data_IF_092907253867
#
_entry.id   IF_092907253867
#
_cell.length_a   1.000
_cell.length_b   1.000
_cell.length_c   1.000
_cell.angle_alpha   90.00
_cell.angle_beta   90.00
_cell.angle_gamma   90.00
#
_symmetry.space_group_name_H-M   'P 1'
#
loop_
_entity.id
_entity.type
_entity.pdbx_description
1 polymer ?
#
# COMPACT_ATOMS: atom_id res chain seq x y z
N UNK A 1 -34.55 33.36 -1.92
CA UNK A 1 -33.36 32.27 -0.78
C UNK A 1 -33.73 31.19 -1.77
N UNK A 2 -32.85 31.07 -2.40
CA UNK A 2 -33.20 29.20 -2.97
C UNK A 2 -31.73 28.74 -2.75
N UNK A 3 -32.35 27.98 -1.60
CA UNK A 3 -31.15 27.22 -1.35
C UNK A 3 -31.04 26.26 -2.47
N UNK A 4 -29.48 26.00 -2.88
CA UNK A 4 -28.58 25.27 -4.12
C UNK A 4 -28.07 24.22 -3.43
N UNK A 5 -29.11 23.20 -3.50
CA UNK A 5 -28.43 21.74 -2.66
C UNK A 5 -27.19 21.05 -3.73
N UNK A 6 -26.06 20.72 -2.95
CA UNK A 6 -25.25 20.76 -4.29
C UNK A 6 -25.22 18.62 -3.35
N UNK A 7 -25.89 18.55 -5.19
CA UNK A 7 -25.55 17.28 -4.78
C UNK A 7 -23.78 16.64 -4.90
N UNK A 8 -23.47 16.01 -3.78
CA UNK A 8 -21.95 14.96 -4.14
C UNK A 8 -22.27 14.69 -4.73
N UNK A 9 -21.13 13.96 -6.08
CA UNK A 9 -20.91 13.10 -7.00
C UNK A 9 -20.84 11.57 -6.21
N UNK A 10 -21.33 10.76 -6.78
CA UNK A 10 -21.63 9.22 -5.96
C UNK A 10 -21.06 8.87 -6.76
N UNK A 11 -19.82 8.43 -6.94
CA UNK A 11 -18.92 8.14 -7.36
C UNK A 11 -18.54 6.35 -6.98
N UNK A 12 -19.41 5.66 -8.05
CA UNK A 12 -19.96 4.31 -7.99
C UNK A 12 -18.86 3.43 -9.20
N UNK A 13 -17.73 3.67 -8.57
CA UNK A 13 -16.25 2.54 -8.74
C UNK A 13 -17.32 1.45 -8.50
N UNK A 14 -17.60 0.37 -8.86
CA UNK A 14 -17.57 -0.71 -8.73
C UNK A 14 -16.64 -1.38 -7.91
N UNK A 15 -16.50 -1.97 -7.24
CA UNK A 15 -15.40 -2.27 -6.62
C UNK A 15 -14.49 -3.75 -7.91
N UNK A 16 -13.52 -3.73 -7.43
CA UNK A 16 -12.36 -4.55 -8.62
C UNK A 16 -12.64 -6.11 -8.22
N UNK A 17 -13.15 -6.67 -9.61
CA UNK A 17 -13.37 -8.03 -8.90
C UNK A 17 -12.15 -9.14 -8.65
N UNK A 18 -12.13 -9.82 -7.88
CA UNK A 18 -11.30 -11.12 -7.90
C UNK A 18 -10.87 -12.05 -9.01
N UNK A 19 -11.90 -12.13 -10.03
CA UNK A 19 -11.03 -12.24 -10.86
C UNK A 19 -10.21 -11.38 -11.90
N UNK A 20 -10.41 -10.28 -11.48
CA UNK A 20 -9.74 -9.11 -12.35
C UNK A 20 -8.56 -8.51 -11.50
N UNK A 21 -8.67 -8.74 -10.45
CA UNK A 21 -7.07 -8.96 -9.58
C UNK A 21 -6.22 -10.01 -10.16
N UNK A 22 -6.80 -11.13 -10.16
CA UNK A 22 -5.76 -12.24 -10.28
C UNK A 22 -5.25 -12.38 -11.79
N UNK A 23 -6.22 -12.16 -12.52
CA UNK A 23 -5.52 -11.49 -13.74
C UNK A 23 -4.28 -10.56 -14.37
N UNK A 24 -4.98 -9.33 -13.20
CA UNK A 24 -3.78 -8.10 -13.28
C UNK A 24 -2.50 -9.03 -12.63
N UNK A 25 -2.41 -9.41 -11.32
CA UNK A 25 -1.19 -9.86 -10.88
C UNK A 25 -0.27 -10.77 -11.80
N UNK A 26 -0.91 -11.99 -12.49
CA UNK A 26 -0.49 -13.16 -13.56
C UNK A 26 -0.40 -12.48 -14.43
N UNK A 27 -0.52 -10.77 -15.46
CA UNK A 27 0.03 -10.54 -16.27
C UNK A 27 1.28 -9.57 -15.76
N UNK A 28 1.20 -9.09 -14.73
CA UNK A 28 2.64 -8.80 -13.93
C UNK A 28 4.09 -9.97 -13.26
N UNK A 29 3.01 -11.38 -13.58
CA UNK A 29 4.64 -12.23 -13.18
C UNK A 29 4.25 -12.79 -11.86
N UNK A 30 2.94 -12.35 -11.36
CA UNK A 30 2.99 -13.00 -9.49
C UNK A 30 1.53 -13.87 -9.80
N UNK A 31 1.39 -14.82 -9.74
CA UNK A 31 0.53 -16.51 -10.44
C UNK A 31 0.53 -16.89 -8.71
N UNK A 32 1.12 -16.56 -7.60
CA UNK A 32 0.56 -17.30 -6.20
C UNK A 32 -0.74 -17.57 -5.76
N UNK A 33 -1.33 -17.58 -5.83
CA UNK A 33 -2.92 -17.44 -4.85
C UNK A 33 -3.32 -17.01 -3.98
N UNK A 34 -2.13 -17.10 -3.07
CA UNK A 34 -2.61 -16.74 -1.64
C UNK A 34 -2.10 -15.35 -1.88
N UNK A 35 -1.42 -14.40 -2.89
CA UNK A 35 -0.72 -13.28 -3.19
C UNK A 35 -1.97 -12.43 -3.72
N UNK A 36 -2.49 -13.34 -4.25
CA UNK A 36 -3.84 -12.81 -5.28
C UNK A 36 -5.17 -12.91 -4.51
N UNK A 37 -5.35 -13.98 -3.67
CA UNK A 37 -6.04 -13.69 -2.73
C UNK A 37 -5.81 -12.21 -1.33
N UNK A 38 -4.58 -12.21 -0.95
CA UNK A 38 -4.76 -11.08 -0.21
C UNK A 38 -4.67 -9.64 -0.84
N UNK A 39 -4.36 -9.33 -2.16
CA UNK A 39 -4.44 -8.39 -2.97
C UNK A 39 -6.12 -7.91 -3.01
N UNK A 40 -6.75 -9.34 -3.45
CA UNK A 40 -8.20 -9.04 -3.76
C UNK A 40 -8.72 -8.40 -2.08
N UNK A 41 -8.27 -8.87 -0.95
CA UNK A 41 -8.87 -8.90 0.14
C UNK A 41 -8.69 -7.41 0.29
N UNK A 42 -7.74 -6.72 0.50
CA UNK A 42 -7.32 -5.09 0.82
C UNK A 42 -7.77 -4.50 -0.07
N UNK A 43 -7.63 -5.01 -1.56
CA UNK A 43 -8.69 -4.28 -2.90
C UNK A 43 -10.35 -3.64 -2.24
N UNK A 44 -10.79 -5.14 -1.52
CA UNK A 44 -12.25 -4.75 -0.98
C UNK A 44 -12.67 -4.05 0.17
N UNK A 45 -11.12 -3.46 1.17
CA UNK A 45 -11.18 -3.02 2.13
C UNK A 45 -10.90 -1.23 1.66
N UNK A 46 -9.73 -1.15 1.04
CA UNK A 46 -9.03 0.34 0.62
C UNK A 46 -10.17 1.10 -0.61
N UNK A 47 -10.52 -0.08 -1.47
CA UNK A 47 -11.70 0.66 -2.63
C UNK A 47 -10.79 1.12 -3.54
N UNK A 48 -9.70 0.72 -4.26
CA UNK A 48 -8.73 1.63 -4.89
C UNK A 48 -9.42 1.72 -6.32
N UNK A 49 -9.10 3.23 -7.53
CA UNK A 49 -9.54 3.19 -8.41
C UNK A 49 -8.92 2.20 -9.45
N UNK A 50 -7.93 1.64 -9.97
CA UNK A 50 -6.93 1.13 -10.22
C UNK A 50 -6.20 0.31 -9.72
N UNK A 51 -4.98 -1.09 -10.13
CA UNK A 51 -4.60 -1.68 -9.20
C UNK A 51 -3.46 -2.58 -10.26
N UNK A 52 -2.07 -2.26 -9.96
CA UNK A 52 -0.94 -2.26 -10.97
C UNK A 52 -0.48 -2.73 -10.16
N UNK A 53 0.52 -3.73 -10.70
CA UNK A 53 1.94 -4.33 -10.18
C UNK A 53 3.13 -2.93 -10.79
N UNK A 54 4.03 -2.98 -10.07
CA UNK A 54 5.29 -2.29 -10.51
C UNK A 54 6.09 -3.17 -9.91
N UNK A 55 7.33 -3.03 -11.16
CA UNK A 55 8.75 -3.15 -11.29
C UNK A 55 9.53 -2.83 -11.48
N UNK A 56 11.26 -3.01 -11.51
CA UNK A 56 12.11 -1.79 -11.78
C UNK A 56 11.92 -1.63 -13.22
N UNK A 57 11.35 -1.90 -13.80
CA UNK A 57 11.10 -1.62 -15.44
C UNK A 57 10.41 0.20 -15.02
N UNK A 58 9.31 0.40 -14.36
CA UNK A 58 8.37 1.08 -14.28
C UNK A 58 8.98 2.57 -13.66
N UNK A 59 10.53 2.23 -12.98
CA UNK A 59 11.21 3.25 -12.21
C UNK A 59 11.47 4.92 -13.24
N UNK A 60 11.08 5.14 -14.50
CA UNK A 60 11.46 5.91 -15.65
C UNK A 60 10.32 6.60 -15.25
N UNK A 61 8.84 5.58 -15.39
CA UNK A 61 7.67 6.53 -15.35
C UNK A 61 7.13 6.93 -14.23
N UNK A 62 7.52 6.33 -12.73
CA UNK A 62 7.21 6.56 -10.93
C UNK A 62 7.73 7.75 -11.32
N UNK A 63 9.43 7.98 -11.72
CA UNK A 63 9.72 9.46 -11.28
C UNK A 63 9.31 10.57 -12.22
N UNK A 64 8.91 10.32 -13.31
CA UNK A 64 7.93 11.40 -14.32
C UNK A 64 6.53 11.59 -13.67
N UNK A 65 5.88 10.31 -12.95
CA UNK A 65 4.71 10.74 -12.33
C UNK A 65 4.72 11.66 -11.12
N UNK A 66 5.63 11.25 -10.01
CA UNK A 66 6.14 11.87 -8.94
C UNK A 66 6.55 13.22 -9.12
N UNK A 67 7.18 13.53 -10.04
CA UNK A 67 7.87 15.11 -10.77
C UNK A 67 6.85 16.03 -11.01
N UNK A 68 5.61 15.30 -11.79
CA UNK A 68 4.36 16.25 -12.65
C UNK A 68 3.59 16.34 -11.68
N UNK A 69 3.51 15.76 -10.35
CA UNK A 69 2.24 15.83 -9.37
C UNK A 69 3.30 16.31 -7.37
N UNK A 70 4.42 16.89 -8.15
CA UNK A 70 5.36 17.90 -7.00
C UNK A 70 5.59 17.28 -5.54
N UNK A 71 5.58 15.69 -6.08
CA UNK A 71 6.10 15.02 -4.36
C UNK A 71 7.74 15.25 -4.60
N UNK A 72 8.30 15.14 -5.68
CA UNK A 72 9.72 14.85 -5.96
C UNK A 72 9.92 15.89 -6.76
N UNK A 73 11.29 16.98 -6.24
CA UNK A 73 11.77 18.11 -7.27
C UNK A 73 13.35 17.57 -7.74
N UNK A 74 14.10 17.68 -8.70
CA UNK A 74 15.27 17.99 -9.24
C UNK A 74 16.45 18.54 -8.26
N UNK A 75 17.24 17.28 -8.54
CA UNK A 75 18.46 17.97 -7.27
C UNK A 75 19.87 17.72 -8.59
N UNK A 76 20.04 17.68 -9.50
CA UNK A 76 20.95 17.26 -10.10
C UNK A 76 20.43 16.47 -11.21
N UNK A 77 21.47 16.01 -12.02
CA UNK A 77 21.50 14.29 -12.91
C UNK A 77 21.13 13.44 -12.44
N UNK A 78 20.05 13.13 -12.34
CA UNK A 78 19.70 11.42 -11.97
C UNK A 78 19.18 11.60 -10.16
N UNK A 79 19.24 12.92 -10.13
CA UNK A 79 18.89 13.09 -8.45
C UNK A 79 18.16 14.02 -8.16
N UNK A 80 16.77 13.42 -7.12
CA UNK A 80 16.10 14.17 -6.63
C UNK A 80 15.75 14.69 -5.08
N UNK A 81 15.27 15.20 -4.67
CA UNK A 81 14.77 15.91 -3.41
C UNK A 81 13.01 15.89 -2.91
N UNK A 82 12.66 15.14 -1.53
CA UNK A 82 11.38 15.44 -1.43
C UNK A 82 11.24 16.51 -0.24
N UNK A 83 10.05 16.71 0.29
CA UNK A 83 9.96 17.11 1.34
C UNK A 83 8.82 16.55 1.82
N UNK A 84 9.14 15.66 3.12
CA UNK A 84 7.76 15.33 3.88
C UNK A 84 7.14 16.42 4.69
N UNK A 85 5.80 16.28 5.19
CA UNK A 85 4.76 17.05 6.50
C UNK A 85 5.40 17.13 7.19
N UNK A 86 5.45 18.05 7.92
CA UNK A 86 6.33 18.81 9.15
C UNK A 86 6.33 17.99 10.24
N UNK A 87 5.19 17.08 10.77
CA UNK A 87 5.21 16.31 12.08
C UNK A 87 5.48 14.40 10.89
N UNK A 88 5.61 14.31 10.00
CA UNK A 88 6.10 13.19 9.69
C UNK A 88 7.54 13.17 8.85
N UNK A 89 8.34 13.23 10.08
CA UNK A 89 9.79 13.39 10.07
C UNK A 89 10.56 12.37 9.96
N UNK A 90 9.91 11.55 11.29
CA UNK A 90 10.76 10.36 11.72
C UNK A 90 9.75 9.32 12.40
N UNK A 91 10.01 8.56 12.50
CA UNK A 91 9.36 6.94 13.09
C UNK A 91 8.60 7.33 14.27
N UNK A 92 7.33 7.24 14.63
CA UNK A 92 6.42 7.00 15.52
C UNK A 92 6.75 6.17 16.55
N UNK A 93 7.47 5.68 17.08
CA UNK A 93 7.97 4.53 18.13
C UNK A 93 6.34 4.51 18.99
N UNK A 94 5.76 5.56 19.46
CA UNK A 94 4.41 5.34 20.17
C UNK A 94 3.59 4.70 19.54
N UNK A 95 3.53 5.10 18.27
CA UNK A 95 2.74 4.32 16.94
C UNK A 95 3.14 3.03 16.43
N UNK A 96 4.42 2.15 17.17
CA UNK A 96 4.47 1.31 16.65
C UNK A 96 4.35 0.26 17.02
N UNK A 97 3.62 -1.27 17.06
CA UNK A 97 2.92 -1.85 17.95
C UNK A 97 3.58 -3.42 17.53
N UNK A 98 3.75 -4.38 18.44
CA UNK A 98 3.79 -5.68 18.04
C UNK A 98 2.58 -6.46 18.44
N UNK A 99 1.52 -7.11 18.00
CA UNK A 99 0.49 -7.49 17.71
C UNK A 99 0.48 -8.39 17.83
N UNK A 100 0.39 -9.35 19.13
CA UNK A 100 0.02 -10.78 18.97
C UNK A 100 -0.88 -11.00 19.80
N UNK A 101 -1.50 -12.67 19.74
CA UNK A 101 -2.74 -13.14 20.21
C UNK A 101 -2.16 -13.33 21.88
N UNK A 102 -1.08 -13.76 22.01
CA UNK A 102 -0.17 -14.14 23.75
C UNK A 102 -0.03 -12.97 24.00
N UNK A 103 0.08 -12.06 25.15
CA UNK A 103 0.78 -11.35 25.70
C UNK A 103 1.79 -11.73 26.44
N UNK A 104 2.41 -12.77 26.37
CA UNK A 104 3.49 -13.52 26.51
C UNK A 104 4.57 -13.34 25.78
N UNK A 105 4.32 -13.60 24.73
CA UNK A 105 4.91 -13.34 23.43
C UNK A 105 5.25 -11.54 23.07
N UNK A 106 4.89 -10.29 23.87
CA UNK A 106 5.34 -9.14 23.65
C UNK A 106 6.37 -8.65 23.51
N UNK A 107 7.64 -9.71 24.29
CA UNK A 107 9.06 -9.69 24.83
C UNK A 107 8.81 -8.26 25.34
N UNK A 108 10.44 -7.93 26.21
CA UNK A 108 11.03 -7.11 27.46
C UNK A 108 10.21 -5.50 26.73
N UNK A 109 10.87 -4.82 24.97
CA UNK A 109 10.59 -3.56 25.03
C UNK A 109 9.74 -3.38 23.54
N UNK A 110 8.17 -3.78 23.83
CA UNK A 110 7.63 -3.68 22.71
C UNK A 110 6.39 -3.08 23.30
N UNK A 111 6.04 -1.95 22.21
CA UNK A 111 4.12 -1.68 23.05
C UNK A 111 3.59 -2.47 22.35
N UNK A 112 2.88 -3.57 23.16
CA UNK A 112 2.17 -4.39 22.92
C UNK A 112 0.17 -3.99 23.29
N UNK A 113 -0.33 -4.75 21.82
CA UNK A 113 -1.48 -4.87 21.70
C UNK A 113 -1.99 -6.20 21.17
N UNK A 114 -3.54 -6.75 21.71
CA UNK A 114 -3.88 -7.97 20.94
C UNK A 114 -4.23 -7.39 19.76
N UNK A 115 -3.82 -8.76 19.02
CA UNK A 115 -3.58 -8.78 17.72
C UNK A 115 -5.23 -8.62 16.85
N UNK A 116 -6.59 -9.00 16.74
CA UNK A 116 -7.82 -8.75 16.71
C UNK A 116 -8.19 -7.42 17.11
N UNK A 117 -7.82 -6.51 18.54
CA UNK A 117 -8.13 -5.35 18.63
C UNK A 117 -7.57 -4.82 16.80
N UNK A 118 -5.97 -4.70 17.18
CA UNK A 118 -5.37 -3.71 15.93
C UNK A 118 -5.22 -4.38 14.48
N UNK A 119 -6.28 -5.59 14.44
CA UNK A 119 -6.71 -5.97 12.83
C UNK A 119 -7.71 -5.16 12.50
N UNK A 120 -9.18 -5.19 13.91
CA UNK A 120 -9.97 -4.34 13.70
C UNK A 120 -10.09 -3.01 13.45
N UNK A 121 -8.93 -2.71 14.27
CA UNK A 121 -9.03 -1.03 14.21
C UNK A 121 -8.17 -0.31 12.90
N UNK A 122 -7.79 -1.14 12.06
CA UNK A 122 -6.55 -0.99 11.12
C UNK A 122 -7.79 -1.04 9.48
N UNK A 123 -8.23 -2.44 9.53
CA UNK A 123 -9.13 -2.37 8.88
C UNK A 123 -10.25 -1.26 8.91
N UNK A 124 -10.80 -0.90 9.84
CA UNK A 124 -11.65 0.48 10.10
C UNK A 124 -11.16 1.70 9.49
N UNK A 125 -9.98 1.78 9.74
CA UNK A 125 -8.86 3.17 9.35
C UNK A 125 -8.78 3.12 8.13
N UNK A 126 -8.30 2.21 7.51
CA UNK A 126 -8.31 1.52 5.66
C UNK A 126 -9.86 1.72 5.09
N UNK A 127 -10.72 1.71 5.23
CA UNK A 127 -11.98 1.19 4.40
C UNK A 127 -12.41 2.54 3.74
N UNK A 128 -11.81 2.32 2.62
CA UNK A 128 -12.13 3.58 0.98
C UNK A 128 -10.60 4.51 1.35
N UNK A 129 -10.11 4.02 1.98
CA UNK A 129 -8.64 4.95 2.28
C UNK A 129 -7.73 5.40 0.67
N UNK A 130 -8.08 4.60 -0.33
CA UNK A 130 -7.49 4.62 -1.31
C UNK A 130 -8.89 4.89 -2.91
N UNK A 131 -9.77 5.76 -2.20
CA UNK A 131 -10.86 6.20 -3.18
C UNK A 131 -10.18 7.00 -4.00
N UNK A 132 -10.13 6.84 -5.58
CA UNK A 132 -9.81 7.38 -6.42
C UNK A 132 -8.08 7.81 -6.36
N UNK A 133 -7.22 6.68 -5.70
CA UNK A 133 -6.00 6.21 -5.97
C UNK A 133 -5.56 5.37 -6.96
N UNK A 134 -4.40 4.79 -7.20
CA UNK A 134 -3.89 3.43 -7.83
C UNK A 134 -3.42 2.99 -6.91
N UNK A 135 -3.91 1.54 -6.54
CA UNK A 135 -3.27 1.04 -5.80
C UNK A 135 -1.92 -0.16 -6.33
N UNK A 136 -0.74 -0.31 -6.02
CA UNK A 136 0.73 -0.85 -6.21
C UNK A 136 0.64 -1.71 -5.62
N UNK A 137 1.18 -2.80 -6.41
CA UNK A 137 1.63 -4.13 -5.79
C UNK A 137 3.02 -4.45 -6.01
N UNK A 138 4.05 -4.36 -5.10
CA UNK A 138 5.30 -4.42 -4.90
C UNK A 138 5.93 -5.51 -4.52
N UNK A 139 6.39 -6.63 -5.22
CA UNK A 139 7.19 -7.66 -4.95
C UNK A 139 8.54 -7.57 -4.84
N UNK A 140 9.52 -8.07 -3.89
CA UNK A 140 10.57 -7.80 -3.26
C UNK A 140 10.92 -8.95 -3.02
N UNK A 141 12.41 -9.15 -2.74
CA UNK A 141 12.78 -9.91 -2.41
C UNK A 141 14.50 -9.53 -1.35
N UNK A 142 14.16 -9.67 0.00
CA UNK A 142 15.13 -9.34 0.55
C UNK A 142 16.48 -10.20 1.15
N UNK A 143 16.45 -11.05 -0.03
CA UNK A 143 17.98 -11.72 0.16
C UNK A 143 18.76 -11.75 -1.36
N UNK A 144 19.68 -12.52 -1.75
CA UNK A 144 20.03 -12.28 -3.30
C UNK A 144 19.75 -13.90 -3.70
N UNK A 145 18.73 -13.63 -4.94
CA UNK A 145 18.54 -14.89 -5.90
C UNK A 145 18.52 -15.66 -5.28
N UNK A 146 19.85 -16.68 -5.41
CA UNK A 146 20.17 -17.63 -5.36
C UNK A 146 20.37 -17.96 -3.92
N UNK A 147 20.06 -17.06 -3.14
CA UNK A 147 19.85 -17.57 -1.94
C UNK A 147 18.82 -18.68 -1.72
N UNK A 148 19.33 -20.03 -0.62
CA UNK A 148 18.52 -21.13 0.08
C UNK A 148 17.75 -20.50 0.69
N UNK A 149 17.99 -18.95 1.23
CA UNK A 149 16.74 -18.13 2.14
C UNK A 149 15.78 -17.30 1.15
N UNK A 150 15.58 -17.78 0.17
CA UNK A 150 15.24 -16.94 -1.20
C UNK A 150 13.57 -17.06 -0.80
N UNK A 151 13.27 -18.09 -0.79
CA UNK A 151 11.68 -18.35 -0.09
C UNK A 151 11.09 -17.91 1.20
N UNK A 152 11.75 -17.69 1.69
CA UNK A 152 11.61 -16.63 3.06
C UNK A 152 11.87 -15.53 3.37
N UNK A 153 12.26 -14.57 2.28
CA UNK A 153 12.65 -13.40 2.29
C UNK A 153 11.95 -12.77 1.16
N UNK A 154 11.02 -13.23 0.40
CA UNK A 154 9.93 -12.89 -0.79
C UNK A 154 9.31 -12.23 0.09
N UNK A 155 8.45 -10.99 -0.06
CA UNK A 155 6.93 -10.58 0.29
C UNK A 155 6.66 -9.57 -0.97
N UNK A 156 5.44 -8.91 -0.50
CA UNK A 156 4.66 -8.03 -1.30
C UNK A 156 4.05 -6.41 -0.81
N UNK A 157 4.43 -6.15 -1.16
CA UNK A 157 3.67 -4.77 -0.10
C UNK A 157 2.50 -4.03 -0.97
N UNK A 158 1.80 -3.64 -0.41
CA UNK A 158 0.65 -2.72 -0.75
C UNK A 158 0.16 -1.27 -0.68
N UNK A 159 0.99 -0.32 -1.96
CA UNK A 159 1.08 1.26 -1.01
C UNK A 159 -0.30 2.12 -2.52
N UNK A 160 -0.03 3.04 -1.57
CA UNK A 160 -0.70 4.05 -2.99
C UNK A 160 0.69 5.39 -3.20
N UNK A 161 0.33 5.56 -4.49
CA UNK A 161 0.89 7.13 -4.59
C UNK A 161 -0.13 8.39 -4.30
N UNK A 162 -0.02 8.99 -4.20
CA UNK A 162 -1.04 10.47 -3.35
C UNK A 162 -1.48 11.07 -5.39
N UNK A 163 -2.14 10.83 -5.61
CA UNK A 163 -2.88 12.00 -6.86
C UNK A 163 -3.96 12.73 -6.05
#
# INVERSE_FOLDING_TARGET
>A
MSESTTQQPTNNSTPVSKEEVSKILTEGGLTNPAVAEFVAQWAEILRPERIEVIDASDDERLVQEALAADEIQPAGKDRWFSRSYSKDTARSEERTVVATHDPADKGVYNNWRDADEVTTIQKERMAGAYEGKTMYVIPYLMSPKDSPFAKWAAGVELTELHT
#
